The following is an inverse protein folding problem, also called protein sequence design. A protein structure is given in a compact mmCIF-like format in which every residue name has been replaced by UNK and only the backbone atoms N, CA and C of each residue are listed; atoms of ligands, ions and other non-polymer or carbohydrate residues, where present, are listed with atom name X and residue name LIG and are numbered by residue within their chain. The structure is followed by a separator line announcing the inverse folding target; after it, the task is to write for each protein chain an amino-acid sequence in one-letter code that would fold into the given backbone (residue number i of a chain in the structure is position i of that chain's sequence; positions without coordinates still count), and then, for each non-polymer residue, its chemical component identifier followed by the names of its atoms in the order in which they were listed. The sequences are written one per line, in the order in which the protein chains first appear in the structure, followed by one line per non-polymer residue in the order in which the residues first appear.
data_IF_964707756218
#
_entry.id   IF_964707756218
#
_cell.length_a   1.000
_cell.length_b   1.000
_cell.length_c   1.000
_cell.angle_alpha   90.00
_cell.angle_beta   90.00
_cell.angle_gamma   90.00
#
_symmetry.space_group_name_H-M   'P 1'
#
loop_
_entity.id
_entity.type
_entity.pdbx_description
1 polymer ?
#
# COMPACT_ATOMS: atom_id res chain seq x y z
N UNK A 1 -12.33 12.29 -6.02
CA UNK A 1 -11.50 12.78 -6.90
C UNK A 1 -10.95 12.17 -7.95
N UNK A 2 -10.99 11.76 -9.03
CA UNK A 2 -10.07 10.45 -9.76
C UNK A 2 -8.97 10.83 -10.63
N UNK A 3 -8.19 10.28 -9.57
CA UNK A 3 -6.70 10.24 -10.40
C UNK A 3 -6.48 9.49 -11.63
N UNK A 4 -6.74 10.46 -12.53
CA UNK A 4 -6.56 9.44 -13.91
C UNK A 4 -4.93 9.67 -13.91
N UNK A 5 -4.89 7.87 -13.55
CA UNK A 5 -3.80 6.95 -13.54
C UNK A 5 -3.69 7.26 -15.20
N UNK A 6 -2.57 7.92 -15.92
CA UNK A 6 -2.19 7.82 -17.55
C UNK A 6 -1.70 6.52 -17.54
N UNK A 7 -2.20 6.18 -19.38
CA UNK A 7 -2.32 5.27 -19.68
C UNK A 7 -1.38 4.54 -20.10
N UNK A 8 -0.69 3.79 -19.06
CA UNK A 8 0.23 2.84 -19.23
C UNK A 8 -0.19 1.61 -19.71
N UNK A 9 0.60 0.58 -20.49
CA UNK A 9 -0.06 -0.22 -21.20
C UNK A 9 0.36 -1.62 -19.57
N UNK A 10 -0.46 -2.55 -19.18
CA UNK A 10 -0.87 -3.36 -18.39
C UNK A 10 -1.36 -3.48 -17.26
N UNK A 11 -1.69 -4.38 -16.67
CA UNK A 11 -2.41 -4.88 -15.36
C UNK A 11 -2.89 -4.12 -14.42
N UNK A 12 -3.45 -3.36 -13.56
CA UNK A 12 -3.80 -2.58 -12.41
C UNK A 12 -2.86 -2.72 -11.51
N UNK A 13 -2.22 -3.66 -11.33
CA UNK A 13 -0.89 -3.70 -10.48
C UNK A 13 0.36 -3.07 -11.40
N UNK A 14 0.63 -3.44 -12.28
CA UNK A 14 1.95 -3.02 -13.08
C UNK A 14 1.87 -1.82 -13.28
N UNK A 15 0.81 -1.05 -13.20
CA UNK A 15 0.61 1.00 -13.09
C UNK A 15 1.08 1.30 -11.60
N UNK A 16 0.80 0.67 -10.92
CA UNK A 16 0.70 0.83 -9.28
C UNK A 16 2.00 0.31 -8.84
N UNK A 17 2.72 -0.75 -8.99
CA UNK A 17 4.45 -0.98 -8.95
C UNK A 17 5.36 0.36 -8.93
N UNK A 18 5.21 1.34 -9.55
CA UNK A 18 6.48 2.15 -9.51
C UNK A 18 6.22 2.87 -8.53
N UNK A 19 4.84 3.08 -7.94
CA UNK A 19 4.76 4.12 -6.70
C UNK A 19 4.93 3.28 -5.56
N UNK A 20 4.92 1.81 -5.52
CA UNK A 20 5.34 1.12 -4.40
C UNK A 20 6.41 0.64 -4.49
N UNK A 21 7.34 0.89 -5.30
CA UNK A 21 8.81 0.74 -5.50
C UNK A 21 9.67 0.93 -4.28
N UNK A 22 9.62 2.04 -3.96
CA UNK A 22 10.20 3.12 -2.48
C UNK A 22 10.04 2.51 -0.94
N UNK A 23 8.60 1.86 -0.89
CA UNK A 23 8.36 1.36 0.22
C UNK A 23 8.68 -0.04 0.15
N UNK A 24 8.99 -0.92 -0.82
CA UNK A 24 9.76 -2.18 -1.11
C UNK A 24 11.23 -1.75 -1.03
N UNK A 25 11.85 -1.16 -1.22
CA UNK A 25 13.25 -0.66 -1.15
C UNK A 25 13.16 -0.21 0.19
N UNK A 26 12.81 0.51 0.85
CA UNK A 26 12.55 0.63 2.30
C UNK A 26 12.75 -0.52 3.15
N UNK A 27 11.70 -1.03 2.71
CA UNK A 27 11.46 -2.83 3.55
C UNK A 27 12.64 -3.85 3.41
N UNK A 28 13.35 -3.59 2.15
CA UNK A 28 14.82 -4.10 1.71
C UNK A 28 15.97 -3.74 2.61
N UNK A 29 15.73 -2.38 3.07
CA UNK A 29 17.18 -2.06 3.77
C UNK A 29 17.18 -2.23 5.86
N UNK A 30 15.70 -2.78 5.82
CA UNK A 30 15.36 -3.24 7.18
C UNK A 30 15.03 -4.64 7.31
N UNK A 31 14.75 -5.79 6.35
CA UNK A 31 14.64 -6.79 6.38
C UNK A 31 15.17 -7.77 5.41
N UNK A 32 16.07 -9.03 5.88
CA UNK A 32 16.76 -9.91 5.36
C UNK A 32 15.94 -10.04 3.75
N UNK A 33 16.33 -10.00 2.23
CA UNK A 33 15.70 -10.22 1.33
C UNK A 33 14.58 -11.31 1.05
N UNK A 34 15.31 -12.87 2.18
CA UNK A 34 14.45 -13.86 1.89
C UNK A 34 13.51 -14.05 2.91
N UNK A 35 13.38 -13.42 4.30
CA UNK A 35 12.71 -13.42 5.10
C UNK A 35 11.23 -11.90 4.55
N UNK A 36 11.97 -11.28 3.71
CA UNK A 36 10.89 -10.03 3.33
C UNK A 36 9.83 -10.93 1.85
N UNK A 37 10.62 -11.79 1.30
CA UNK A 37 9.85 -12.98 0.55
C UNK A 37 8.46 -13.30 1.06
N UNK A 38 9.15 -13.92 2.22
CA UNK A 38 8.12 -14.89 2.91
C UNK A 38 7.26 -14.05 3.74
N UNK A 39 7.63 -13.09 4.06
CA UNK A 39 6.44 -11.98 4.71
C UNK A 39 5.61 -11.43 3.78
N UNK A 40 6.11 -11.50 2.75
CA UNK A 40 5.18 -11.10 1.60
C UNK A 40 4.14 -12.10 0.53
N UNK A 41 4.84 -13.19 0.49
CA UNK A 41 4.42 -14.25 0.39
C UNK A 41 3.10 -14.91 0.82
N UNK A 42 3.48 -15.01 2.66
CA UNK A 42 1.98 -15.11 3.52
C UNK A 42 1.41 -13.70 3.64
N UNK A 43 1.36 -12.72 3.07
CA UNK A 43 0.72 -11.62 3.38
C UNK A 43 0.59 -10.62 5.11
N UNK A 44 2.07 -11.55 5.57
CA UNK A 44 2.06 -10.20 6.54
C UNK A 44 2.51 -8.98 6.66
N UNK A 45 3.16 -9.01 5.30
CA UNK A 45 3.08 -7.84 4.78
C UNK A 45 2.77 -7.23 3.71
N UNK A 46 1.85 -6.21 3.42
CA UNK A 46 0.72 -5.89 2.49
C UNK A 46 1.30 -4.36 2.61
N UNK A 47 1.75 -4.28 1.25
CA UNK A 47 1.72 -2.79 0.27
C UNK A 47 0.43 -2.28 -0.33
N UNK A 48 -0.54 -1.59 -0.38
CA UNK A 48 -1.20 -1.43 -1.19
C UNK A 48 -2.42 -0.24 -1.00
N UNK A 49 -2.65 0.56 -2.07
CA UNK A 49 -3.54 1.55 -2.04
C UNK A 49 -4.39 2.02 -1.37
N UNK A 50 -4.72 3.58 -0.41
CA UNK A 50 -5.55 3.49 0.55
C UNK A 50 -6.78 3.47 -0.40
N UNK A 51 -7.05 3.15 -1.21
CA UNK A 51 -8.13 2.99 -2.31
C UNK A 51 -9.25 1.36 -1.65
N UNK A 52 -8.01 0.34 -1.71
CA UNK A 52 -8.06 -1.04 -1.47
C UNK A 52 -8.41 -0.99 0.16
N UNK A 53 -8.11 0.08 1.30
CA UNK A 53 -8.59 -0.52 2.77
C UNK A 53 -10.00 -0.37 2.73
N UNK A 54 -11.02 0.10 1.91
CA UNK A 54 -12.35 0.58 1.83
C UNK A 54 -12.92 -0.90 1.96
N UNK A 55 -13.71 -1.24 3.08
CA UNK A 55 -14.22 -2.21 3.46
C UNK A 55 -13.82 -3.48 4.15
N UNK A 56 -12.11 -3.47 4.34
CA UNK A 56 -11.35 -4.17 5.32
C UNK A 56 -11.60 -4.39 6.71
N UNK A 57 -11.51 -5.01 7.48
CA UNK A 57 -11.44 -5.09 8.84
C UNK A 57 -9.90 -5.40 8.95
N UNK A 58 -9.19 -4.77 9.42
CA UNK A 58 -7.91 -5.41 10.04
C UNK A 58 -7.62 -5.62 11.39
N UNK A 59 -7.63 -6.61 11.99
CA UNK A 59 -7.82 -7.28 13.21
C UNK A 59 -6.24 -7.51 13.51
N UNK A 60 -4.71 -7.15 14.18
CA UNK A 60 -3.47 -7.83 14.92
C UNK A 60 -2.88 -7.22 13.91
N UNK A 61 -2.64 -5.60 13.58
CA UNK A 61 -2.00 -5.57 12.66
C UNK A 61 -1.93 -3.70 12.54
N UNK A 62 -0.35 -3.86 12.45
CA UNK A 62 -0.22 -2.41 12.66
C UNK A 62 -0.33 -1.81 11.11
N UNK A 63 -1.01 -0.41 10.74
CA UNK A 63 -1.22 0.10 9.37
C UNK A 63 -0.69 1.40 9.27
N UNK A 64 0.48 1.53 8.54
CA UNK A 64 1.04 2.69 8.04
C UNK A 64 0.54 3.60 6.51
N UNK A 65 0.36 4.85 7.10
CA UNK A 65 -0.41 5.80 5.91
C UNK A 65 0.64 6.60 5.36
N UNK A 66 1.18 6.31 4.03
CA UNK A 66 2.41 7.14 3.69
C UNK A 66 1.93 8.44 2.77
N UNK A 67 2.37 9.18 2.59
CA UNK A 67 1.73 10.54 2.14
C UNK A 67 0.89 11.08 2.20
N UNK A 68 0.31 10.89 3.68
CA UNK A 68 -0.80 11.62 4.56
C UNK A 68 -0.95 12.78 4.17
N UNK A 69 -0.60 13.45 3.74
CA UNK A 69 -0.63 15.05 3.37
C UNK A 69 -1.23 14.77 2.07
N UNK A 70 -1.16 14.07 1.07
CA UNK A 70 -1.97 13.95 -0.31
C UNK A 70 -3.41 13.47 -0.05
N UNK A 71 -3.69 13.27 0.96
CA UNK A 71 -5.20 12.78 1.29
C UNK A 71 -6.55 13.98 1.71
N UNK A 72 -8.13 13.27 1.41
CA UNK A 72 -8.76 14.09 1.86
C UNK A 72 -9.36 13.80 3.29
N UNK A 73 -9.79 15.02 4.04
CA UNK A 73 -10.47 14.17 5.46
C UNK A 73 -11.13 13.35 5.29
N UNK A 74 -12.23 12.77 3.97
CA UNK A 74 -13.10 11.76 4.23
C UNK A 74 -12.17 10.18 3.82
N UNK A 75 -10.82 10.32 3.46
CA UNK A 75 -9.97 9.41 2.99
C UNK A 75 -9.39 8.98 4.19
N UNK A 76 -8.94 10.15 5.28
CA UNK A 76 -7.86 9.93 6.70
C UNK A 76 -9.51 9.47 7.78
N UNK A 77 -10.54 9.91 7.46
CA UNK A 77 -11.56 9.32 8.42
C UNK A 77 -11.93 8.02 7.99
N UNK A 78 -11.76 7.39 6.63
CA UNK A 78 -12.25 6.29 6.25
C UNK A 78 -10.98 5.37 7.00
N UNK A 79 -10.00 5.91 6.65
CA UNK A 79 -8.75 5.26 6.98
C UNK A 79 -8.30 4.86 8.62
N UNK A 80 -8.66 5.87 9.46
CA UNK A 80 -8.42 5.66 10.99
C UNK A 80 -9.79 4.82 11.54
N UNK A 81 -10.88 4.00 10.79
CA UNK A 81 -11.93 3.28 11.25
C UNK A 81 -11.52 2.07 10.60
N UNK A 82 -10.19 1.31 10.32
CA UNK A 82 -10.13 0.31 9.56
C UNK A 82 -9.33 -0.56 10.59
#
# INVERSE_FOLDING_TARGET
AGEKLGFLPGDMKDKIDPYLQPLYDALEDMIPPLKLKEYIENKVIQIAPLAFMRGRTLNDAVIILDEAQNTTKPQIKMFLTR
#
